data_IF_174287017421
#
_entry.id   IF_174287017421
#
_cell.length_a   1.000
_cell.length_b   1.000
_cell.length_c   1.000
_cell.angle_alpha   90.00
_cell.angle_beta   90.00
_cell.angle_gamma   90.00
#
_symmetry.space_group_name_H-M   'P 1'
#
loop_
_entity.id
_entity.type
_entity.pdbx_description
1 polymer ?
#
# COMPACT_ATOMS: atom_id res chain seq x y z
N UNK A 1 36.70 -31.86 -26.83
CA UNK A 1 35.76 -31.14 -25.60
C UNK A 1 36.39 -30.17 -25.59
N UNK A 2 35.61 -28.86 -25.68
CA UNK A 2 36.80 -27.12 -25.65
C UNK A 2 37.37 -27.09 -24.19
N UNK A 3 38.07 -26.84 -23.93
CA UNK A 3 38.69 -26.20 -22.53
C UNK A 3 38.34 -24.63 -22.36
N UNK A 4 36.97 -24.41 -21.31
CA UNK A 4 36.49 -23.50 -21.01
C UNK A 4 37.86 -22.80 -20.03
N UNK A 5 38.21 -21.52 -20.85
CA UNK A 5 39.24 -20.59 -20.04
C UNK A 5 38.84 -20.39 -18.82
N UNK A 6 39.73 -20.28 -17.47
CA UNK A 6 39.31 -20.17 -16.13
C UNK A 6 38.71 -18.87 -15.86
N UNK A 7 38.71 -17.80 -16.89
CA UNK A 7 37.87 -16.48 -16.73
C UNK A 7 36.20 -16.98 -17.24
N UNK A 8 36.26 -17.53 -18.16
CA UNK A 8 34.84 -17.85 -18.77
C UNK A 8 34.00 -18.80 -18.06
N UNK A 9 35.22 -19.49 -16.87
CA UNK A 9 34.26 -20.37 -16.21
C UNK A 9 33.49 -19.57 -15.03
N UNK A 10 33.93 -18.88 -14.47
CA UNK A 10 33.58 -18.04 -13.19
C UNK A 10 32.72 -17.02 -14.16
N UNK A 11 32.66 -16.04 -14.91
CA UNK A 11 31.83 -15.22 -15.26
C UNK A 11 30.39 -16.46 -15.78
N UNK A 12 30.54 -17.56 -16.04
CA UNK A 12 28.98 -18.20 -16.37
C UNK A 12 28.82 -18.51 -15.37
N UNK A 13 29.62 -18.86 -13.90
CA UNK A 13 29.26 -19.06 -12.36
C UNK A 13 28.24 -17.91 -11.61
N UNK A 14 29.01 -16.51 -11.73
CA UNK A 14 28.42 -15.52 -11.63
C UNK A 14 26.93 -14.81 -12.23
N UNK A 15 26.87 -15.37 -13.78
CA UNK A 15 25.78 -14.47 -13.84
C UNK A 15 24.77 -15.90 -13.45
N UNK A 16 24.89 -16.96 -13.50
CA UNK A 16 24.30 -17.78 -13.02
C UNK A 16 23.59 -17.45 -11.65
N UNK A 17 24.72 -17.28 -10.63
CA UNK A 17 24.19 -17.04 -9.22
C UNK A 17 23.10 -15.63 -9.20
N UNK A 18 23.55 -14.38 -9.92
CA UNK A 18 23.00 -13.54 -10.31
C UNK A 18 21.55 -13.74 -10.89
N UNK A 19 21.39 -14.13 -11.80
CA UNK A 19 19.87 -14.79 -12.77
C UNK A 19 19.15 -15.58 -11.33
N UNK A 20 19.64 -15.90 -10.46
CA UNK A 20 19.25 -16.94 -9.29
C UNK A 20 18.24 -16.51 -8.35
N UNK A 21 19.56 -15.35 -7.60
CA UNK A 21 18.88 -14.19 -7.01
C UNK A 21 18.33 -13.26 -7.42
N UNK A 22 17.84 -13.66 -8.24
CA UNK A 22 16.93 -11.78 -8.91
C UNK A 22 15.78 -12.68 -8.94
N UNK A 23 15.72 -14.20 -9.36
CA UNK A 23 14.55 -14.89 -9.48
C UNK A 23 13.81 -15.01 -8.42
N UNK A 24 14.41 -15.40 -7.03
CA UNK A 24 14.16 -15.76 -5.78
C UNK A 24 13.99 -14.59 -5.29
N UNK A 25 14.47 -13.53 -5.06
CA UNK A 25 13.79 -11.69 -4.72
C UNK A 25 12.81 -11.47 -5.54
N UNK A 26 12.84 -11.95 -6.64
CA UNK A 26 11.87 -11.77 -7.98
C UNK A 26 10.24 -12.26 -7.50
N UNK A 27 10.77 -13.73 -6.74
CA UNK A 27 9.49 -14.53 -6.16
C UNK A 27 9.31 -14.63 -4.98
N UNK A 28 10.14 -13.97 -4.26
CA UNK A 28 9.98 -14.32 -2.42
C UNK A 28 9.70 -12.46 -2.01
N UNK A 29 10.78 -11.45 -2.46
CA UNK A 29 10.42 -10.34 -1.95
C UNK A 29 9.24 -9.30 -2.76
N UNK A 30 9.12 -9.89 -4.25
CA UNK A 30 8.17 -8.96 -4.76
C UNK A 30 6.89 -9.53 -3.67
N UNK A 31 6.16 -10.66 -4.10
CA UNK A 31 4.84 -11.10 -3.60
C UNK A 31 4.37 -9.98 -2.31
N UNK A 32 5.19 -9.45 -1.90
CA UNK A 32 5.12 -8.15 -0.56
C UNK A 32 4.36 -7.50 -1.28
N UNK A 33 5.29 -6.88 -2.51
CA UNK A 33 4.93 -5.65 -3.24
C UNK A 33 3.81 -5.44 -3.66
N UNK A 34 2.81 -6.56 -3.66
CA UNK A 34 1.46 -6.93 -3.98
C UNK A 34 0.50 -6.67 -2.48
N UNK A 35 1.05 -6.18 -1.68
CA UNK A 35 -0.11 -5.56 -0.42
C UNK A 35 0.44 -3.62 -1.01
N UNK A 36 -0.45 -3.26 -2.12
CA UNK A 36 -0.95 -2.48 -2.97
C UNK A 36 -2.17 -2.32 -1.87
N UNK A 37 -2.13 -1.73 -0.74
CA UNK A 37 -3.60 -1.72 -0.36
C UNK A 37 -4.65 -1.04 -1.01
N UNK A 38 -5.70 -2.17 -0.63
CA UNK A 38 -6.61 -1.83 -1.59
C UNK A 38 -7.70 -0.34 -1.04
N UNK A 39 -7.70 0.93 -1.91
CA UNK A 39 -7.82 1.98 -1.46
C UNK A 39 -9.91 1.79 -2.21
N UNK A 40 -9.98 2.06 -0.77
CA UNK A 40 -11.69 1.74 -0.48
C UNK A 40 -12.01 3.25 -0.44
N UNK A 41 -13.49 3.28 -2.05
CA UNK A 41 -14.26 4.88 -1.47
C UNK A 41 -15.48 4.40 -1.00
N UNK A 42 -15.62 5.21 0.35
CA UNK A 42 -16.41 4.86 0.68
C UNK A 42 -17.42 6.70 1.15
N UNK A 43 -18.79 6.34 1.02
CA UNK A 43 -19.93 7.43 1.47
C UNK A 43 -19.87 7.77 2.86
N UNK A 44 -19.48 8.48 3.31
CA UNK A 44 -19.76 8.36 5.50
C UNK A 44 -20.39 9.69 5.83
N UNK A 45 -20.85 9.54 6.96
CA UNK A 45 -21.43 10.79 7.48
C UNK A 45 -20.26 10.99 8.35
N UNK A 46 -20.09 12.30 9.16
CA UNK A 46 -19.11 13.00 10.21
C UNK A 46 -19.75 12.98 11.26
N UNK A 47 -19.06 11.58 12.37
CA UNK A 47 -19.15 11.51 13.27
C UNK A 47 -19.41 13.07 14.44
N UNK A 48 -17.87 13.62 14.45
CA UNK A 48 -17.17 14.23 15.04
C UNK A 48 -16.57 15.21 14.76
N UNK A 49 -16.69 16.53 14.53
CA UNK A 49 -15.15 17.39 14.55
C UNK A 49 -14.39 18.00 15.31
N UNK A 50 -13.63 17.59 15.98
CA UNK A 50 -12.82 17.98 16.76
C UNK A 50 -11.19 19.22 16.19
N UNK A 51 -11.35 20.48 16.49
CA UNK A 51 -10.78 21.54 16.21
C UNK A 51 -9.79 21.30 14.63
N UNK A 52 -10.81 20.64 13.68
CA UNK A 52 -10.45 20.49 12.30
C UNK A 52 -10.24 18.65 11.87
N UNK A 53 -10.25 18.08 12.93
CA UNK A 53 -9.70 16.59 13.29
C UNK A 53 -11.00 15.91 12.86
N UNK A 54 -11.83 15.27 11.99
CA UNK A 54 -12.83 14.50 11.54
C UNK A 54 -13.13 13.29 12.11
N UNK A 55 -13.92 12.44 12.70
CA UNK A 55 -14.15 10.96 12.93
C UNK A 55 -15.52 10.85 12.14
N UNK A 56 -14.95 9.36 11.52
CA UNK A 56 -15.96 8.71 10.91
C UNK A 56 -16.12 7.39 11.04
N UNK A 57 -17.34 6.60 10.87
CA UNK A 57 -16.87 5.26 10.74
C UNK A 57 -17.01 4.53 9.56
N UNK A 58 -16.65 3.66 9.32
CA UNK A 58 -16.34 2.78 8.07
C UNK A 58 -17.20 1.51 8.06
N UNK A 59 -16.89 0.99 7.15
CA UNK A 59 -17.66 -0.56 7.03
C UNK A 59 -16.38 -1.32 7.72
N UNK A 60 -15.03 -1.14 7.80
CA UNK A 60 -14.29 -2.08 8.51
C UNK A 60 -13.97 -2.19 9.89
N UNK A 61 -15.35 -1.35 10.77
CA UNK A 61 -15.26 -1.04 12.17
C UNK A 61 -14.20 -0.39 12.51
N UNK A 62 -13.28 0.34 12.32
CA UNK A 62 -12.17 0.98 12.46
C UNK A 62 -12.65 2.51 12.36
N UNK A 63 -12.82 3.70 13.10
CA UNK A 63 -13.12 4.88 13.38
C UNK A 63 -11.94 5.70 12.45
N UNK A 64 -12.60 6.49 11.51
CA UNK A 64 -11.11 7.28 10.49
C UNK A 64 -11.16 8.61 11.41
N UNK A 65 -10.06 8.31 10.92
CA UNK A 65 -9.44 10.27 11.65
C UNK A 65 -9.26 10.92 10.30
N UNK A 66 -9.44 11.53 10.15
CA UNK A 66 -9.42 12.65 8.60
C UNK A 66 -8.79 14.17 9.31
N UNK A 67 -7.61 14.87 8.88
CA UNK A 67 -7.13 15.84 9.25
C UNK A 67 -7.47 17.20 8.68
N UNK A 68 -7.81 18.29 8.91
CA UNK A 68 -8.02 19.36 8.10
C UNK A 68 -9.25 19.55 7.39
N UNK A 69 -11.00 18.69 8.39
CA UNK A 69 -11.78 18.50 7.86
C UNK A 69 -12.38 19.90 8.32
N UNK A 70 -13.15 20.84 6.96
CA UNK A 70 -13.68 21.38 7.17
C UNK A 70 -15.65 21.55 7.44
N UNK A 71 -15.95 19.67 7.49
CA UNK A 71 -17.12 19.65 7.32
C UNK A 71 -17.91 19.48 8.90
N UNK A 72 -19.03 20.00 9.04
CA UNK A 72 -19.79 19.44 10.12
C UNK A 72 -19.90 17.95 10.89
N UNK A 73 -20.09 17.64 11.36
CA UNK A 73 -21.13 16.75 12.27
C UNK A 73 -22.29 16.38 11.34
N UNK A 74 -23.03 15.31 10.95
CA UNK A 74 -23.84 15.45 10.37
C UNK A 74 -23.74 15.06 8.72
N UNK A 75 -22.68 15.68 8.22
CA UNK A 75 -22.48 16.04 6.82
C UNK A 75 -22.12 14.96 6.19
N UNK A 76 -22.30 14.71 5.08
CA UNK A 76 -22.27 13.15 4.11
C UNK A 76 -20.87 13.47 3.18
N UNK A 77 -19.91 12.96 3.35
CA UNK A 77 -18.52 12.97 2.08
C UNK A 77 -18.15 11.95 2.03
N UNK A 78 -17.64 11.44 0.76
CA UNK A 78 -16.79 10.96 0.26
C UNK A 78 -15.28 10.70 0.54
N UNK A 79 -14.94 9.41 1.56
CA UNK A 79 -13.58 9.27 1.68
C UNK A 79 -13.11 8.03 0.79
N UNK A 80 -11.89 8.28 0.92
CA UNK A 80 -10.67 7.49 0.59
C UNK A 80 -10.20 6.86 1.55
N UNK A 81 -9.76 5.45 1.85
CA UNK A 81 -9.22 5.29 2.93
C UNK A 81 -8.37 3.39 2.65
N UNK A 82 -7.49 3.21 3.73
CA UNK A 82 -6.77 1.77 2.98
C UNK A 82 -7.31 0.88 4.12
N UNK A 83 -7.28 -0.52 3.83
CA UNK A 83 -8.04 -1.33 4.34
C UNK A 83 -7.38 -1.47 5.73
N UNK A 84 -7.64 -1.20 7.19
CA UNK A 84 -6.84 -1.61 8.81
C UNK A 84 -6.45 -0.31 8.93
N UNK A 85 -6.49 0.42 8.15
CA UNK A 85 -6.12 1.76 8.47
C UNK A 85 -6.71 2.76 9.51
N UNK A 86 -6.67 3.75 10.45
CA UNK A 86 -7.13 4.62 11.00
C UNK A 86 -7.30 5.89 10.40
N UNK A 87 -6.39 6.21 9.61
CA UNK A 87 -6.43 7.32 8.84
C UNK A 87 -7.34 7.36 7.46
N UNK A 88 -8.00 8.66 6.76
CA UNK A 88 -8.53 8.80 5.69
C UNK A 88 -8.60 10.43 4.72
N UNK A 89 -8.90 10.64 3.70
CA UNK A 89 -8.68 11.47 2.93
C UNK A 89 -10.14 11.98 2.66
N UNK A 90 -10.53 12.89 2.20
CA UNK A 90 -12.23 13.30 1.85
C UNK A 90 -11.59 13.34 0.44
N UNK A 91 -12.34 12.93 -0.66
CA UNK A 91 -12.12 13.02 -2.12
C UNK A 91 -13.45 13.65 -2.49
N UNK A 92 -13.04 14.98 -3.91
CA UNK A 92 -14.21 15.65 -4.12
C UNK A 92 -14.82 14.58 -5.09
N UNK A 93 -16.03 14.00 -5.52
CA UNK A 93 -16.86 13.59 -6.57
C UNK A 93 -16.04 13.94 -8.02
#
# INVERSE_FOLDING_TARGET
MGEMTFGRKYTLIFVGILALAGVIIGTVVFPFWNLIREEIYEDVIILSNNDGVCVADTADEIPKHIEDCTYGTGDAVTIKYGEGLAWATIVEP
#
